data_IF_179045832574
#
_entry.id   IF_179045832574
#
_cell.length_a   1.000
_cell.length_b   1.000
_cell.length_c   1.000
_cell.angle_alpha   90.00
_cell.angle_beta   90.00
_cell.angle_gamma   90.00
#
_symmetry.space_group_name_H-M   'P 1'
#
loop_
_entity.id
_entity.type
_entity.pdbx_description
1 polymer ?
#
# COMPACT_ATOMS: atom_id res chain seq x y z
N UNK A 1 -3.21 20.13 -12.07
CA UNK A 1 -4.95 19.72 -11.88
C UNK A 1 -5.46 19.98 -13.21
N UNK A 2 -6.06 21.45 -13.67
CA UNK A 2 -6.08 21.57 -14.92
C UNK A 2 -5.59 20.62 -15.98
N UNK A 3 -4.54 21.16 -16.25
CA UNK A 3 -3.50 20.17 -17.09
C UNK A 3 -3.83 18.58 -17.42
N UNK A 4 -4.46 18.21 -16.69
CA UNK A 4 -4.80 16.73 -16.36
C UNK A 4 -6.05 15.77 -16.85
N UNK A 5 -6.67 17.14 -16.69
CA UNK A 5 -8.24 17.32 -17.29
C UNK A 5 -8.08 17.02 -18.99
N UNK A 6 -8.80 15.93 -19.48
CA UNK A 6 -9.40 16.13 -20.53
C UNK A 6 -10.12 16.26 -21.76
N UNK A 7 -9.46 16.53 -22.73
CA UNK A 7 -10.35 18.20 -23.14
C UNK A 7 -11.45 18.06 -23.51
N UNK A 8 -12.34 16.91 -23.69
CA UNK A 8 -13.67 16.68 -23.92
C UNK A 8 -14.12 17.43 -22.75
N UNK A 9 -13.85 16.89 -21.77
CA UNK A 9 -15.02 17.73 -20.69
C UNK A 9 -14.91 18.84 -20.04
N UNK A 10 -14.05 19.69 -20.89
CA UNK A 10 -14.20 21.23 -20.76
C UNK A 10 -15.04 21.74 -22.08
N UNK A 11 -14.68 21.16 -23.37
CA UNK A 11 -15.86 20.81 -24.43
C UNK A 11 -17.42 20.71 -23.71
N UNK A 12 -17.02 19.85 -23.25
CA UNK A 12 -18.69 19.10 -22.12
C UNK A 12 -19.10 20.08 -20.91
N UNK A 13 -18.72 21.29 -20.64
CA UNK A 13 -18.28 22.00 -19.46
C UNK A 13 -19.17 23.31 -20.20
N UNK A 14 -18.74 23.93 -21.56
CA UNK A 14 -19.31 24.24 -22.33
C UNK A 14 -20.59 24.43 -23.06
N UNK A 15 -20.68 23.53 -23.69
CA UNK A 15 -22.05 23.11 -23.36
C UNK A 15 -22.88 23.18 -22.18
N UNK A 16 -22.71 22.70 -21.65
CA UNK A 16 -23.75 22.78 -19.89
C UNK A 16 -24.05 24.13 -20.06
N UNK A 17 -22.91 24.58 -19.85
CA UNK A 17 -23.12 26.06 -19.44
C UNK A 17 -24.40 27.40 -20.37
N UNK A 18 -23.76 26.61 -21.33
CA UNK A 18 -24.35 27.50 -22.64
C UNK A 18 -26.37 27.06 -22.66
N UNK A 19 -26.88 25.56 -22.70
CA UNK A 19 -27.30 24.88 -23.18
C UNK A 19 -28.74 23.92 -22.03
N UNK A 20 -27.80 24.22 -20.73
CA UNK A 20 -28.67 23.39 -20.11
C UNK A 20 -28.24 23.89 -18.17
N UNK A 21 -29.33 24.44 -17.19
CA UNK A 21 -29.28 25.10 -16.52
C UNK A 21 -29.84 23.97 -15.36
N UNK A 22 -30.29 22.61 -15.30
CA UNK A 22 -30.54 21.33 -14.34
C UNK A 22 -29.30 21.01 -14.17
N UNK A 23 -29.90 20.30 -12.49
CA UNK A 23 -28.81 19.78 -12.08
C UNK A 23 -28.66 18.36 -12.36
N UNK A 24 -27.86 17.88 -12.23
CA UNK A 24 -27.56 16.18 -12.73
C UNK A 24 -26.68 15.46 -11.53
N UNK A 25 -27.60 14.10 -11.34
CA UNK A 25 -27.38 13.38 -10.44
C UNK A 25 -25.68 12.16 -11.02
N UNK A 26 -24.46 12.42 -10.46
CA UNK A 26 -23.55 11.63 -11.17
C UNK A 26 -22.67 10.49 -9.86
N UNK A 27 -22.95 8.74 -10.20
CA UNK A 27 -22.68 8.04 -9.53
C UNK A 27 -21.48 7.23 -9.71
N UNK A 28 -20.73 6.98 -8.87
CA UNK A 28 -19.44 6.33 -9.10
C UNK A 28 -19.39 4.76 -8.33
N UNK A 29 -18.95 3.78 -9.27
CA UNK A 29 -19.10 2.17 -8.58
C UNK A 29 -17.64 1.30 -9.33
N UNK A 30 -17.80 0.50 -9.06
CA UNK A 30 -16.69 -0.46 -9.59
C UNK A 30 -17.33 -1.98 -9.59
N UNK A 31 -16.66 -2.72 -10.14
CA UNK A 31 -16.79 -4.23 -10.61
C UNK A 31 -16.18 -5.42 -9.98
N UNK A 32 -15.13 -5.45 -9.08
CA UNK A 32 -14.22 -6.35 -8.56
C UNK A 32 -15.16 -6.54 -7.24
N UNK A 33 -14.42 -7.74 -6.35
CA UNK A 33 -15.34 -8.16 -5.23
C UNK A 33 -14.32 -7.53 -4.11
N UNK A 34 -15.07 -7.61 -3.11
CA UNK A 34 -14.29 -7.16 -1.34
C UNK A 34 -13.21 -6.51 -1.66
N UNK A 35 -13.36 -5.20 -2.72
CA UNK A 35 -13.03 -3.76 -2.60
C UNK A 35 -12.81 -2.82 -1.25
N UNK A 36 -11.64 -2.88 -0.65
CA UNK A 36 -11.53 -1.65 0.22
C UNK A 36 -10.95 -0.01 -0.48
N UNK A 37 -12.53 0.51 -0.09
CA UNK A 37 -12.65 1.87 -0.88
C UNK A 37 -11.60 2.91 0.02
N UNK A 38 -11.06 3.74 -1.03
CA UNK A 38 -9.80 4.64 -0.54
C UNK A 38 -9.87 5.27 -1.62
N UNK A 39 -9.36 6.99 -1.42
CA UNK A 39 -9.41 8.09 -2.19
C UNK A 39 -10.93 9.38 -1.23
N UNK A 40 -11.66 8.40 -0.73
CA UNK A 40 -12.91 9.54 -0.34
C UNK A 40 -12.21 10.73 0.21
N UNK A 41 -11.35 10.95 1.16
CA UNK A 41 -11.06 11.99 1.80
C UNK A 41 -10.40 13.02 1.05
N UNK A 42 -9.41 12.38 -0.26
CA UNK A 42 -8.84 12.82 -1.15
C UNK A 42 -10.04 13.78 -2.08
N UNK A 43 -10.82 13.24 -2.47
CA UNK A 43 -12.06 13.86 -3.02
C UNK A 43 -12.34 14.94 -2.19
N UNK A 44 -12.93 14.87 -1.20
CA UNK A 44 -13.44 15.76 -0.33
C UNK A 44 -12.90 16.76 -0.34
N UNK A 45 -11.05 16.55 -0.11
CA UNK A 45 -10.00 17.93 0.08
C UNK A 45 -10.20 18.59 -1.40
N UNK A 46 -10.10 18.05 -2.65
CA UNK A 46 -10.13 18.63 -4.16
C UNK A 46 -11.64 19.28 -4.19
N UNK A 47 -12.64 19.17 -3.67
CA UNK A 47 -13.77 19.31 -3.82
C UNK A 47 -14.21 20.62 -2.96
N UNK A 48 -14.01 20.73 -1.75
CA UNK A 48 -13.98 21.25 -0.40
C UNK A 48 -14.09 22.64 -0.85
N UNK A 49 -13.69 23.73 -1.32
CA UNK A 49 -13.94 24.92 -1.87
C UNK A 49 -15.06 25.27 -2.87
N UNK A 50 -15.11 23.80 -3.85
CA UNK A 50 -16.55 23.94 -4.85
C UNK A 50 -17.60 23.81 -4.20
N UNK A 51 -17.44 22.88 -3.55
CA UNK A 51 -18.80 22.32 -2.74
C UNK A 51 -20.48 23.17 -2.31
N UNK A 52 -19.66 24.37 -1.27
CA UNK A 52 -19.95 26.00 -1.02
C UNK A 52 -20.09 26.67 -1.95
N UNK A 53 -19.54 26.92 -2.67
CA UNK A 53 -19.00 28.19 -3.77
C UNK A 53 -20.01 27.52 -4.80
N UNK A 54 -20.63 26.48 -5.33
CA UNK A 54 -21.54 25.52 -6.67
C UNK A 54 -22.18 24.65 -6.08
N UNK A 55 -22.81 24.67 -4.87
CA UNK A 55 -23.79 24.27 -4.14
C UNK A 55 -24.20 22.68 -4.62
N UNK A 56 -22.93 22.14 -4.64
CA UNK A 56 -22.77 20.72 -4.75
C UNK A 56 -22.90 20.09 -3.68
N UNK A 57 -24.01 19.35 -4.26
CA UNK A 57 -24.11 17.97 -2.79
C UNK A 57 -23.30 17.08 -3.10
N UNK A 58 -22.26 16.35 -2.36
CA UNK A 58 -21.79 15.44 -1.61
C UNK A 58 -22.23 14.64 -0.72
N UNK A 59 -22.52 12.89 -1.44
CA UNK A 59 -22.62 11.77 -0.59
C UNK A 59 -21.61 10.77 -1.04
N UNK A 60 -21.50 9.91 0.33
CA UNK A 60 -20.47 9.03 -0.16
C UNK A 60 -20.34 7.74 1.37
N UNK A 61 -19.45 6.72 0.66
CA UNK A 61 -19.36 5.91 1.70
C UNK A 61 -18.11 5.91 2.78
N UNK A 62 -17.56 5.85 3.60
CA UNK A 62 -16.93 6.16 4.56
C UNK A 62 -15.32 5.27 4.00
N UNK A 63 -14.42 5.93 3.93
CA UNK A 63 -12.93 5.55 3.85
C UNK A 63 -13.00 3.78 4.69
N UNK A 64 -12.50 3.13 4.04
CA UNK A 64 -12.24 1.92 4.20
C UNK A 64 -13.41 0.63 4.27
N UNK A 65 -14.65 1.43 3.76
CA UNK A 65 -15.48 0.42 3.24
C UNK A 65 -15.15 -0.48 2.59
N UNK A 66 -15.47 -2.23 3.11
CA UNK A 66 -15.46 -2.86 1.46
C UNK A 66 -16.63 -3.16 0.79
N UNK A 67 -16.23 -2.76 -0.16
CA UNK A 67 -17.43 -2.50 -1.20
C UNK A 67 -17.64 -3.78 -2.09
N UNK A 68 -19.12 -4.42 -2.70
CA UNK A 68 -19.26 -5.12 -3.62
C UNK A 68 -19.28 -4.59 -5.07
N UNK A 69 -19.40 -5.43 -5.96
CA UNK A 69 -19.76 -5.01 -7.30
C UNK A 69 -20.75 -3.90 -7.56
N UNK A 70 -20.96 -3.16 -8.16
CA UNK A 70 -22.02 -2.28 -8.52
C UNK A 70 -22.40 -1.29 -7.54
N UNK A 71 -22.10 -1.20 -6.10
CA UNK A 71 -21.92 -0.34 -5.26
C UNK A 71 -22.12 0.85 -5.37
N UNK A 72 -22.37 2.05 -5.04
CA UNK A 72 -22.31 3.42 -5.42
C UNK A 72 -21.55 3.92 -3.89
N UNK A 73 -20.65 4.43 -4.12
CA UNK A 73 -19.64 4.75 -3.48
C UNK A 73 -19.54 6.00 -3.16
N UNK A 74 -20.03 7.00 -4.17
CA UNK A 74 -19.80 8.21 -4.39
C UNK A 74 -21.16 8.70 -5.54
N UNK A 75 -21.70 9.79 -4.91
CA UNK A 75 -22.69 10.77 -5.36
C UNK A 75 -22.52 11.74 -5.31
N UNK A 76 -22.19 12.48 -6.47
CA UNK A 76 -22.34 14.33 -7.07
C UNK A 76 -23.74 14.71 -7.35
N UNK A 77 -24.51 16.00 -6.63
CA UNK A 77 -25.51 16.67 -7.18
C UNK A 77 -25.25 18.07 -7.01
N UNK A 78 -25.34 18.34 -8.73
CA UNK A 78 -25.11 20.18 -8.74
C UNK A 78 -25.45 20.20 -10.61
N UNK A 79 -24.99 21.17 -10.85
CA UNK A 79 -24.87 21.71 -12.33
C UNK A 79 -23.90 20.73 -13.05
N UNK A 80 -23.79 20.56 -14.51
CA UNK A 80 -22.69 19.67 -14.93
C UNK A 80 -21.94 20.55 -15.13
N UNK A 81 -22.24 21.63 -15.36
CA UNK A 81 -20.78 22.75 -15.80
C UNK A 81 -19.60 22.48 -14.50
N UNK A 82 -20.01 22.21 -12.96
CA UNK A 82 -19.61 22.59 -12.23
C UNK A 82 -18.86 20.81 -11.70
N UNK A 83 -19.70 19.35 -12.44
CA UNK A 83 -19.26 18.20 -12.68
C UNK A 83 -18.00 17.80 -13.38
N UNK A 84 -18.20 18.25 -14.25
CA UNK A 84 -17.85 17.87 -15.81
C UNK A 84 -16.35 17.10 -15.94
N UNK A 85 -15.54 18.45 -15.04
CA UNK A 85 -14.44 18.75 -15.24
C UNK A 85 -13.28 17.23 -14.07
N UNK A 86 -14.25 16.90 -13.32
CA UNK A 86 -13.87 16.64 -12.28
C UNK A 86 -14.20 14.64 -12.59
N UNK A 87 -15.28 14.05 -13.17
CA UNK A 87 -15.56 13.04 -13.55
C UNK A 87 -14.36 11.96 -13.42
N UNK A 88 -13.29 12.09 -14.35
CA UNK A 88 -11.78 11.60 -14.50
C UNK A 88 -10.74 11.82 -13.81
N UNK A 89 -10.53 12.63 -13.20
CA UNK A 89 -9.86 13.00 -12.14
C UNK A 89 -10.39 11.61 -10.69
N UNK A 90 -11.33 12.21 -10.36
CA UNK A 90 -12.41 10.98 -9.55
C UNK A 90 -12.02 9.85 -9.83
N UNK A 91 -12.22 9.38 -10.94
CA UNK A 91 -12.19 7.96 -11.34
C UNK A 91 -10.63 7.26 -11.24
N UNK A 92 -9.70 8.40 -11.48
CA UNK A 92 -7.98 7.69 -11.19
C UNK A 92 -8.00 8.02 -10.16
N UNK A 93 -8.57 8.75 -8.68
CA UNK A 93 -8.14 8.64 -7.68
C UNK A 93 -8.96 7.29 -6.81
N UNK A 94 -9.96 7.40 -7.14
CA UNK A 94 -10.98 6.10 -6.47
C UNK A 94 -10.48 4.65 -7.40
N UNK A 95 -9.61 4.46 -8.32
CA UNK A 95 -9.28 3.46 -8.91
C UNK A 95 -7.86 2.85 -8.45
N UNK A 96 -6.86 4.16 -7.89
CA UNK A 96 -5.61 3.95 -7.81
C UNK A 96 -5.59 3.35 -6.49
N UNK A 97 -6.54 4.67 -5.17
CA UNK A 97 -6.12 4.30 -3.93
C UNK A 97 -6.95 3.15 -3.80
N UNK A 98 -7.94 2.61 -3.92
CA UNK A 98 -8.89 1.08 -3.76
C UNK A 98 -7.96 0.01 -4.08
N UNK A 99 -7.51 0.04 -5.88
CA UNK A 99 -6.48 -0.83 -5.48
C UNK A 99 -5.01 -0.55 -4.81
N UNK A 100 -4.96 -0.08 -3.99
CA UNK A 100 -3.89 0.15 -3.37
C UNK A 100 -3.98 -0.41 -1.88
N UNK A 101 -5.12 -0.34 -1.38
CA UNK A 101 -5.72 -0.74 -0.39
C UNK A 101 -5.89 -2.27 -0.06
N UNK A 102 -6.66 -2.50 -1.06
CA UNK A 102 -7.46 -4.03 -1.66
C UNK A 102 -6.26 -4.36 -1.38
N UNK A 103 -4.98 -4.55 -2.17
CA UNK A 103 -3.45 -5.09 -2.35
C UNK A 103 -2.75 -5.64 -0.63
N UNK A 104 -3.22 -4.10 -0.04
CA UNK A 104 -2.59 -4.10 1.38
C UNK A 104 -3.16 -4.98 2.44
N UNK A 105 -4.73 -5.14 2.40
CA UNK A 105 -5.79 -5.78 3.06
C UNK A 105 -5.19 -6.89 2.70
N UNK A 106 -5.30 -7.58 1.34
CA UNK A 106 -4.54 -9.04 1.28
C UNK A 106 -3.49 -9.76 1.46
N UNK A 107 -2.50 -8.58 1.80
CA UNK A 107 -1.62 -9.44 2.47
C UNK A 107 -1.85 -9.51 4.02
N UNK A 108 -2.20 -8.26 4.23
CA UNK A 108 -2.72 -8.70 5.92
C UNK A 108 -3.86 -9.92 6.66
N UNK A 109 -4.18 -10.29 5.57
CA UNK A 109 -5.05 -11.59 5.81
C UNK A 109 -4.52 -12.83 5.47
N UNK A 110 -3.26 -12.47 4.49
CA UNK A 110 -2.12 -13.68 4.26
C UNK A 110 -1.40 -13.50 5.18
N UNK A 111 -1.36 -12.79 6.28
CA UNK A 111 -0.15 -12.68 7.10
C UNK A 111 -0.51 -13.53 8.16
N UNK A 112 -2.06 -13.34 9.18
CA UNK A 112 -2.66 -14.05 10.31
C UNK A 112 -2.14 -13.44 11.10
N UNK A 113 -1.37 -11.84 11.04
CA UNK A 113 -0.93 -11.12 12.17
C UNK A 113 0.43 -11.20 12.27
N UNK A 114 1.09 -11.95 11.19
CA UNK A 114 2.50 -12.08 11.14
C UNK A 114 3.02 -9.88 10.47
N UNK A 115 3.41 -9.12 11.15
CA UNK A 115 3.90 -7.79 10.33
C UNK A 115 3.66 -7.49 8.93
N UNK A 116 3.19 -6.71 8.21
CA UNK A 116 3.12 -6.33 6.70
C UNK A 116 3.76 -5.01 6.65
N UNK A 117 5.28 -4.80 6.02
CA UNK A 117 6.26 -3.55 6.11
C UNK A 117 5.98 -3.08 4.63
N UNK A 118 5.06 -2.09 4.73
CA UNK A 118 5.30 -1.43 3.35
C UNK A 118 6.59 -0.90 3.08
N UNK A 119 7.32 -1.33 1.38
CA UNK A 119 8.38 -1.18 1.04
C UNK A 119 8.31 -0.79 -0.92
N UNK A 120 7.28 0.25 -0.69
CA UNK A 120 6.93 0.16 -2.35
C UNK A 120 7.09 1.78 -2.49
N UNK A 121 7.90 2.26 -1.71
CA UNK A 121 8.32 3.57 -1.59
C UNK A 121 9.10 3.44 -3.42
N UNK A 122 9.65 2.67 -3.53
CA UNK A 122 10.51 2.51 -5.50
C UNK A 122 9.59 1.66 -6.39
N UNK A 123 8.07 1.36 -5.94
CA UNK A 123 7.60 0.85 -6.90
C UNK A 123 6.70 1.80 -7.85
N UNK A 124 6.58 2.83 -7.34
CA UNK A 124 5.86 3.93 -8.43
C UNK A 124 6.57 5.36 -8.35
N UNK A 125 5.86 6.09 -9.00
CA UNK A 125 6.64 7.38 -9.09
C UNK A 125 7.00 8.38 -8.12
N UNK A 126 7.85 8.47 -7.50
CA UNK A 126 7.82 9.22 -6.02
C UNK A 126 6.91 10.37 -5.80
N UNK A 127 6.48 10.72 -6.49
CA UNK A 127 5.52 12.13 -6.09
C UNK A 127 4.16 11.34 -5.44
N UNK A 128 3.39 9.98 -6.10
CA UNK A 128 2.41 9.48 -5.30
C UNK A 128 2.40 8.96 -4.14
N UNK A 129 3.82 8.92 -3.49
CA UNK A 129 4.08 8.17 -2.01
C UNK A 129 2.77 8.43 -1.29
N UNK A 130 2.90 9.59 -0.96
CA UNK A 130 2.28 10.52 0.23
C UNK A 130 0.37 9.80 0.44
N UNK A 131 0.11 9.78 -0.74
CA UNK A 131 -1.71 9.32 -1.28
C UNK A 131 -1.44 7.58 -1.48
N UNK A 132 -0.43 7.16 -1.78
CA UNK A 132 -0.04 5.39 -1.80
C UNK A 132 0.04 4.87 -0.47
N UNK A 133 1.01 5.81 0.59
CA UNK A 133 0.94 5.11 1.86
C UNK A 133 -0.35 5.20 2.75
N UNK A 134 -1.17 6.44 2.14
CA UNK A 134 -2.41 6.46 3.27
C UNK A 134 -3.44 5.44 2.42
N UNK A 135 -3.48 5.42 0.85
CA UNK A 135 -4.34 4.07 0.98
C UNK A 135 -3.56 2.90 1.75
N UNK A 136 -2.55 2.15 1.79
CA UNK A 136 -1.75 0.87 2.19
C UNK A 136 -2.27 1.04 4.05
N UNK A 137 -2.41 2.02 4.53
CA UNK A 137 -2.31 2.30 6.00
C UNK A 137 -4.25 1.86 6.09
N UNK A 138 -5.08 2.62 5.06
CA UNK A 138 -6.63 2.07 4.86
C UNK A 138 -6.73 0.71 4.77
N UNK A 139 -6.15 -0.29 3.82
CA UNK A 139 -5.86 -1.48 3.69
C UNK A 139 -5.03 -2.11 5.19
N UNK A 140 -4.60 -1.37 6.02
CA UNK A 140 -4.38 -2.92 7.15
C UNK A 140 -2.67 -1.86 7.71
N UNK A 141 -2.22 -1.82 6.69
CA UNK A 141 -0.20 -1.75 7.02
C UNK A 141 -0.08 -0.54 8.31
N UNK A 142 0.74 -0.81 8.57
CA UNK A 142 1.17 0.16 10.09
C UNK A 142 2.56 0.12 10.15
N UNK A 143 3.50 -0.79 9.42
CA UNK A 143 4.77 -0.38 8.91
C UNK A 143 5.20 -0.27 7.94
N UNK A 144 5.86 1.01 7.95
CA UNK A 144 6.57 1.69 6.20
C UNK A 144 7.51 1.70 6.41
N UNK A 145 8.81 1.58 5.23
CA UNK A 145 9.95 1.95 5.22
C UNK A 145 10.06 3.73 4.82
N UNK A 146 8.84 4.11 4.07
CA UNK A 146 8.86 6.05 4.15
C UNK A 146 8.00 6.43 5.32
N UNK A 147 9.18 7.47 5.89
CA UNK A 147 8.40 8.03 7.27
C UNK A 147 7.33 9.27 6.62
N UNK A 148 6.61 9.55 5.31
CA UNK A 148 6.04 10.52 4.71
C UNK A 148 4.88 10.36 5.42
N UNK A 149 4.34 9.64 5.78
CA UNK A 149 2.71 9.85 6.45
C UNK A 149 3.28 10.63 7.82
N UNK A 150 3.92 10.31 8.74
CA UNK A 150 4.30 11.22 9.71
C UNK A 150 3.84 12.48 9.53
N UNK A 151 4.32 12.97 8.36
CA UNK A 151 3.92 14.57 8.09
C UNK A 151 3.05 15.09 7.22
N UNK A 152 2.41 14.03 6.87
CA UNK A 152 0.69 13.88 6.04
C UNK A 152 0.16 14.64 6.66
N UNK A 153 -0.86 15.84 6.08
CA UNK A 153 -1.98 16.55 6.59
C UNK A 153 -3.52 15.84 7.23
N UNK A 154 -3.70 14.99 5.68
CA UNK A 154 -4.52 13.60 5.66
C UNK A 154 -4.31 12.42 7.27
N UNK A 155 -3.03 12.40 6.78
CA UNK A 155 -2.85 11.50 8.12
C UNK A 155 -3.29 11.60 9.51
N UNK A 156 -2.88 13.51 10.13
CA UNK A 156 -2.66 13.87 11.17
C UNK A 156 -4.10 13.33 11.97
N UNK A 157 -5.10 13.90 11.54
CA UNK A 157 -6.47 13.85 11.60
C UNK A 157 -7.15 12.01 11.68
N UNK A 158 -6.44 10.84 11.77
CA UNK A 158 -7.00 9.81 11.42
C UNK A 158 -6.46 8.91 13.05
N UNK A 159 -7.66 8.18 13.45
CA UNK A 159 -7.60 7.84 14.90
C UNK A 159 -6.33 6.46 14.44
N UNK A 160 -5.70 6.28 15.99
CA UNK A 160 -4.60 5.15 15.93
C UNK A 160 -3.46 5.55 15.39
N UNK A 161 -2.98 6.63 15.20
CA UNK A 161 -2.09 7.41 14.22
C UNK A 161 -0.73 7.13 14.89
N UNK A 162 -0.64 6.89 16.32
CA UNK A 162 0.23 6.57 17.00
C UNK A 162 0.83 4.98 16.73
N UNK A 163 -0.33 3.95 15.81
CA UNK A 163 0.23 2.58 15.52
C UNK A 163 1.35 2.73 14.58
N UNK A 164 1.40 4.06 13.88
CA UNK A 164 2.60 3.81 12.99
C UNK A 164 4.09 3.56 13.63
N UNK A 165 4.53 2.92 12.36
CA UNK A 165 6.00 2.53 12.66
C UNK A 165 6.67 2.73 11.52
N UNK A 166 8.17 3.34 11.26
CA UNK A 166 9.34 3.46 10.40
C UNK A 166 10.02 2.35 10.58
N UNK A 167 9.99 1.48 9.46
CA UNK A 167 10.63 -0.03 9.74
C UNK A 167 12.04 1.27 9.04
N UNK A 168 13.19 0.35 9.74
CA UNK A 168 14.62 0.72 9.72
C UNK A 168 15.54 -0.64 9.26
N UNK A 169 16.31 -0.24 7.71
CA UNK A 169 17.17 -1.52 7.86
C UNK A 169 17.95 -0.68 6.38
N UNK A 170 19.24 -1.22 6.59
CA UNK A 170 20.07 -0.45 5.50
C UNK A 170 19.87 -1.02 3.96
N UNK A 171 19.63 -0.40 3.03
CA UNK A 171 19.64 -0.83 1.17
C UNK A 171 21.57 -2.14 1.50
N UNK A 172 21.50 -2.87 0.12
CA UNK A 172 22.80 -3.42 0.13
C UNK A 172 23.49 -2.57 -0.22
N UNK A 173 23.06 -1.15 -0.95
CA UNK A 173 24.11 0.00 -1.55
C UNK A 173 25.45 0.17 -0.15
N UNK A 174 24.73 -0.14 0.98
CA UNK A 174 25.34 0.62 2.77
C UNK A 174 26.38 -0.18 2.47
N UNK A 175 26.38 -1.98 2.36
CA UNK A 175 26.96 -2.94 2.71
C UNK A 175 28.49 -2.44 1.19
N UNK A 176 27.97 -2.16 0.46
CA UNK A 176 28.63 -2.26 -1.10
C UNK A 176 30.03 -0.78 -0.32
N UNK A 177 29.53 0.22 -0.14
CA UNK A 177 30.49 1.12 0.74
C UNK A 177 31.52 0.54 1.81
N UNK A 178 31.41 -0.41 2.15
CA UNK A 178 32.12 -1.16 2.98
C UNK A 178 32.86 -1.88 2.27
N UNK A 179 32.39 -2.36 0.64
CA UNK A 179 33.35 -3.45 -0.04
C UNK A 179 33.01 -4.65 0.18
N UNK A 180 31.41 -5.14 0.29
CA UNK A 180 30.96 -6.11 0.82
C UNK A 180 30.96 -6.74 2.57
N UNK A 181 31.47 -5.96 3.62
CA UNK A 181 31.62 -6.76 4.66
C UNK A 181 30.39 -5.83 5.76
N UNK A 182 29.57 -7.25 5.65
CA UNK A 182 28.22 -6.22 6.52
C UNK A 182 28.41 -6.22 7.80
N UNK A 183 29.32 -6.90 8.61
CA UNK A 183 30.06 -6.95 9.91
C UNK A 183 30.83 -5.05 10.09
N UNK A 184 31.51 -4.90 9.40
CA UNK A 184 31.77 -3.68 9.85
C UNK A 184 31.09 -2.43 9.09
N UNK A 185 29.63 -2.96 8.10
CA UNK A 185 28.58 -1.99 7.70
C UNK A 185 28.02 -1.62 9.18
N UNK A 186 27.85 -2.78 9.75
CA UNK A 186 26.62 -2.69 10.99
C UNK A 186 27.51 -1.90 12.13
N UNK A 187 29.13 -2.53 12.35
CA UNK A 187 29.64 -1.77 13.43
C UNK A 187 29.49 0.00 13.34
N UNK A 188 29.49 0.20 11.71
CA UNK A 188 29.69 1.68 11.82
C UNK A 188 27.89 2.33 11.64
N UNK A 189 27.35 1.84 11.75
CA UNK A 189 25.84 1.74 11.77
C UNK A 189 25.24 2.24 13.44
N UNK A 190 25.95 1.01 13.97
CA UNK A 190 25.67 1.01 15.58
C UNK A 190 26.02 2.27 15.93
N UNK A 191 27.63 3.33 15.91
CA UNK A 191 28.18 3.80 16.15
C UNK A 191 27.41 5.27 15.60
N UNK A 192 27.02 5.11 14.43
CA UNK A 192 26.36 6.45 13.80
C UNK A 192 24.78 6.12 14.65
N UNK A 193 23.76 5.58 14.50
CA UNK A 193 22.55 5.35 15.27
C UNK A 193 22.18 4.41 16.43
N UNK A 194 23.04 5.28 17.14
CA UNK A 194 22.76 4.40 18.74
C UNK A 194 21.39 4.05 19.39
N UNK A 195 20.52 4.64 18.93
CA UNK A 195 19.25 4.79 19.48
C UNK A 195 17.76 4.10 18.84
N UNK A 196 18.46 3.62 17.69
CA UNK A 196 17.81 2.93 16.36
C UNK A 196 17.83 1.35 16.06
N UNK A 197 16.95 0.23 16.79
CA UNK A 197 17.16 -0.68 17.17
C UNK A 197 18.12 -1.64 15.08
N UNK A 198 18.53 -2.22 15.62
CA UNK A 198 19.62 -3.31 14.50
C UNK A 198 19.20 -3.92 13.79
N UNK A 199 18.47 -3.61 12.53
CA UNK A 199 18.12 -4.88 11.57
C UNK A 199 19.10 -5.07 10.60
N UNK A 200 19.91 -6.27 10.41
CA UNK A 200 20.78 -5.94 9.42
C UNK A 200 20.68 -6.73 8.40
N UNK A 201 20.75 -6.12 6.98
CA UNK A 201 20.73 -7.21 5.74
C UNK A 201 21.69 -8.20 5.70
N UNK A 202 21.19 -9.09 5.52
CA UNK A 202 22.49 -10.56 5.84
C UNK A 202 22.71 -11.12 4.09
N UNK A 203 22.04 -10.79 3.08
CA UNK A 203 22.08 -11.95 1.73
C UNK A 203 23.16 -11.07 1.24
N UNK A 204 23.97 -10.29 1.42
CA UNK A 204 25.11 -9.55 0.49
C UNK A 204 25.64 -10.38 -0.24
N UNK A 205 26.48 -11.36 0.56
CA UNK A 205 27.63 -12.37 0.42
C UNK A 205 26.74 -14.09 0.20
N UNK A 206 25.51 -13.92 -0.18
CA UNK A 206 24.76 -15.28 -0.52
C UNK A 206 25.46 -16.25 1.09
N UNK A 207 25.78 -15.57 2.46
CA UNK A 207 25.32 -16.54 2.97
C UNK A 207 24.81 -16.25 4.14
N UNK A 208 23.57 -16.28 4.28
CA UNK A 208 22.52 -15.37 5.10
C UNK A 208 22.41 -15.96 6.50
N UNK A 209 23.12 -17.43 6.73
CA UNK A 209 23.41 -17.71 8.21
C UNK A 209 24.78 -17.22 8.99
N UNK A 210 25.63 -17.85 7.96
CA UNK A 210 26.71 -17.12 7.92
C UNK A 210 27.04 -16.05 8.80
N UNK A 211 26.51 -14.71 8.36
CA UNK A 211 26.43 -13.40 8.25
C UNK A 211 25.75 -13.42 9.74
N UNK A 212 24.30 -13.78 9.37
CA UNK A 212 23.47 -13.95 10.94
C UNK A 212 24.49 -14.11 11.77
N UNK A 213 25.00 -15.26 11.84
CA UNK A 213 25.80 -15.99 13.11
C UNK A 213 27.20 -14.70 13.88
N UNK A 214 28.13 -14.64 12.59
CA UNK A 214 28.84 -13.75 12.68
C UNK A 214 28.38 -12.29 13.28
N UNK A 215 27.57 -11.37 12.86
CA UNK A 215 26.61 -10.42 13.52
C UNK A 215 25.84 -10.59 14.90
N UNK A 216 25.44 -11.82 15.40
CA UNK A 216 24.92 -11.98 16.61
C UNK A 216 26.30 -12.06 17.56
N UNK A 217 27.18 -12.98 17.09
CA UNK A 217 28.91 -13.35 17.90
C UNK A 217 29.12 -11.86 18.20
N UNK A 218 28.94 -11.10 17.79
CA UNK A 218 29.78 -9.47 17.85
C UNK A 218 28.74 -8.32 18.54
N UNK A 219 27.37 -8.46 18.11
CA UNK A 219 26.51 -7.80 18.97
C UNK A 219 25.57 -8.21 19.61
N UNK A 220 25.44 -9.49 20.07
CA UNK A 220 24.46 -10.29 20.53
C UNK A 220 22.90 -9.38 20.57
N UNK A 221 23.22 -9.74 21.56
CA UNK A 221 20.91 -8.44 22.02
C UNK A 221 21.04 -7.35 21.68
N UNK A 222 21.92 -6.48 21.39
CA UNK A 222 22.11 -5.17 20.00
C UNK A 222 21.76 -5.66 18.97
N UNK A 223 21.63 -6.75 18.29
CA UNK A 223 21.34 -7.32 16.96
C UNK A 223 19.75 -7.29 17.04
N UNK A 224 18.81 -6.23 16.85
CA UNK A 224 17.25 -6.65 16.92
C UNK A 224 16.84 -7.47 15.93
N UNK A 225 17.41 -7.77 14.20
CA UNK A 225 16.98 -8.77 13.43
C UNK A 225 17.57 -8.84 12.48
N UNK A 226 17.37 -9.38 11.46
CA UNK A 226 18.21 -9.75 10.25
C UNK A 226 16.84 -9.37 8.94
N UNK A 227 17.13 -8.67 8.16
CA UNK A 227 16.66 -8.65 6.91
C UNK A 227 17.06 -9.62 6.30
N UNK A 228 16.08 -10.92 5.02
CA UNK A 228 16.88 -11.42 4.50
C UNK A 228 15.91 -11.43 3.33
N UNK A 229 16.75 -10.94 1.95
CA UNK A 229 16.24 -10.39 0.36
C UNK A 229 16.92 -11.04 -0.29
N UNK A 230 17.66 -13.06 -0.20
CA UNK A 230 17.57 -13.13 -1.16
C UNK A 230 17.23 -12.70 -2.32
N UNK A 231 18.10 -12.89 -3.76
CA UNK A 231 17.57 -13.19 -5.20
C UNK A 231 16.45 -14.08 -5.74
N UNK A 232 15.71 -14.04 -6.30
CA UNK A 232 14.89 -15.30 -6.71
C UNK A 232 15.51 -16.28 -7.63
N UNK A 233 16.64 -16.14 -8.23
CA UNK A 233 17.22 -17.07 -8.90
C UNK A 233 18.46 -17.76 -8.43
N UNK A 234 18.53 -17.59 -6.67
CA UNK A 234 19.83 -17.70 -6.66
C UNK A 234 19.70 -18.90 -5.40
N UNK A 235 20.31 -19.75 -5.21
CA UNK A 235 20.48 -20.39 -4.08
C UNK A 235 21.58 -20.01 -3.25
N UNK A 236 20.79 -19.93 -1.34
CA UNK A 236 21.90 -19.73 -0.52
C UNK A 236 23.04 -20.51 -0.09
N UNK A 237 24.57 -20.42 -0.22
CA UNK A 237 25.54 -21.13 0.09
C UNK A 237 24.97 -22.21 1.74
N UNK A 238 23.96 -21.49 2.50
CA UNK A 238 23.71 -22.55 3.57
C UNK A 238 22.78 -23.73 3.21
N UNK A 239 22.29 -23.59 1.72
CA UNK A 239 21.06 -24.99 1.67
C UNK A 239 22.17 -25.73 0.12
N UNK A 240 23.00 -25.17 0.29
CA UNK A 240 24.04 -26.37 -0.32
C UNK A 240 24.28 -27.73 -0.40
N UNK A 241 23.83 -28.29 0.81
CA UNK A 241 23.56 -30.16 1.04
C UNK A 241 22.18 -29.78 0.51
N UNK A 242 21.01 -28.90 0.01
CA UNK A 242 19.91 -29.09 -1.24
C UNK A 242 20.07 -29.39 -2.47
N UNK A 243 19.38 -30.09 -3.48
CA UNK A 243 19.39 -29.92 -4.88
C UNK A 243 19.38 -28.90 -5.28
N UNK A 244 19.50 -28.33 -6.71
CA UNK A 244 19.38 -27.34 -7.68
C UNK A 244 17.94 -27.22 -8.22
N UNK A 245 16.92 -26.89 -6.96
CA UNK A 245 15.41 -26.89 -7.85
C UNK A 245 15.12 -25.35 -7.27
N UNK A 246 13.70 -25.28 -7.92
CA UNK A 246 13.51 -24.01 -7.51
C UNK A 246 12.79 -23.87 -6.40
N UNK A 247 12.44 -24.94 -5.80
CA UNK A 247 12.26 -24.56 -4.36
C UNK A 247 13.04 -23.78 -3.38
N UNK A 248 13.90 -24.30 -4.00
CA UNK A 248 15.22 -23.68 -2.91
C UNK A 248 15.92 -22.20 -3.07
N UNK A 249 15.72 -22.10 -4.49
CA UNK A 249 15.80 -20.55 -4.69
C UNK A 249 15.69 -19.44 -3.83
N UNK A 250 16.16 -17.70 -3.49
CA UNK A 250 15.55 -16.95 -3.45
C UNK A 250 15.26 -16.91 -1.66
N UNK A 251 14.34 -16.59 -1.20
CA UNK A 251 13.67 -16.43 0.29
C UNK A 251 13.05 -18.02 -0.32
N UNK A 252 13.26 -18.58 1.12
CA UNK A 252 12.28 -19.98 0.25
C UNK A 252 12.28 -20.32 2.02
N UNK A 253 11.24 -21.22 2.84
CA UNK A 253 10.68 -21.69 4.00
C UNK A 253 12.04 -22.61 4.83
N UNK A 254 12.69 -23.19 3.23
CA UNK A 254 13.87 -23.97 3.79
C UNK A 254 14.89 -23.30 4.55
N UNK A 255 15.13 -22.22 3.95
CA UNK A 255 16.07 -21.43 4.67
C UNK A 255 16.02 -20.80 5.67
N UNK A 256 14.90 -20.07 5.83
CA UNK A 256 14.23 -19.43 6.99
C UNK A 256 14.23 -20.03 8.24
N UNK A 257 13.59 -21.76 8.55
CA UNK A 257 13.84 -22.65 9.02
C UNK A 257 15.15 -23.08 9.77
N UNK A 258 16.35 -22.97 8.45
CA UNK A 258 17.55 -23.29 9.11
C UNK A 258 17.77 -22.39 9.62
N UNK A 259 17.99 -20.85 9.31
CA UNK A 259 18.32 -19.66 9.98
C UNK A 259 18.06 -19.70 11.53
N UNK A 260 16.40 -19.46 11.70
CA UNK A 260 15.86 -19.87 13.03
C UNK A 260 16.39 -20.95 14.01
N UNK A 261 16.83 -22.07 13.23
CA UNK A 261 17.26 -22.89 14.19
C UNK A 261 18.80 -23.12 14.81
N UNK A 262 19.79 -22.52 13.46
CA UNK A 262 20.84 -21.93 14.06
C UNK A 262 21.24 -20.63 15.21
N UNK A 263 20.27 -19.60 14.91
CA UNK A 263 19.98 -18.99 16.12
C UNK A 263 19.39 -18.94 16.98
N UNK A 264 18.58 -20.10 17.12
CA UNK A 264 17.97 -20.58 18.41
C UNK A 264 19.13 -21.21 19.20
N UNK A 265 19.70 -22.09 18.17
CA UNK A 265 20.78 -23.24 19.20
C UNK A 265 22.03 -22.29 19.94
N UNK A 266 22.09 -20.95 19.27
CA UNK A 266 23.35 -20.27 20.10
C UNK A 266 22.35 -19.32 20.93
N UNK A 267 21.11 -19.18 21.31
CA UNK A 267 20.33 -18.88 22.28
C UNK A 267 19.85 -17.04 21.59
N UNK A 268 19.63 -17.19 20.49
CA UNK A 268 19.54 -15.48 19.53
C UNK A 268 18.42 -16.01 19.55
N UNK A 269 17.58 -16.01 20.06
CA UNK A 269 15.84 -16.54 19.89
C UNK A 269 15.59 -15.23 20.06
N UNK A 270 15.75 -14.00 20.36
CA UNK A 270 15.07 -12.83 20.19
C UNK A 270 15.76 -12.04 19.06
N UNK A 271 16.35 -12.70 18.30
CA UNK A 271 16.50 -12.31 17.24
C UNK A 271 15.38 -12.17 16.08
N UNK A 272 14.91 -11.15 15.54
CA UNK A 272 13.89 -11.32 14.27
C UNK A 272 13.87 -11.57 13.26
N UNK A 273 13.40 -11.96 12.66
CA UNK A 273 13.57 -12.30 11.02
C UNK A 273 12.20 -12.02 10.03
N UNK A 274 12.96 -10.86 9.60
CA UNK A 274 12.17 -9.90 8.63
C UNK A 274 12.68 -10.53 7.27
N UNK A 275 11.57 -10.87 6.03
CA UNK A 275 11.43 -11.22 4.50
C UNK A 275 11.43 -10.12 4.23
N UNK A 276 11.95 -10.21 2.34
CA UNK A 276 11.69 -9.32 1.44
C UNK A 276 12.33 -10.03 0.19
N UNK A 277 11.95 -9.12 -1.04
CA UNK A 277 12.20 -9.71 -2.25
C UNK A 277 10.87 -10.76 -2.44
N UNK A 278 10.26 -9.61 -3.63
CA UNK A 278 8.71 -10.63 -4.21
C UNK A 278 7.36 -10.80 -3.50
N UNK A 279 7.28 -10.29 -2.30
CA UNK A 279 6.51 -11.13 -1.52
C UNK A 279 5.26 -10.71 -2.43
N UNK A 280 4.05 -12.01 -2.08
CA UNK A 280 2.68 -11.47 -2.28
C UNK A 280 1.82 -12.09 -1.67
N UNK A 281 0.42 -11.69 -1.48
CA UNK A 281 -0.41 -12.77 -0.69
C UNK A 281 -0.22 -14.26 -0.83
N UNK A 282 -0.10 -14.44 -1.90
CA UNK A 282 0.31 -16.20 -2.03
C UNK A 282 1.34 -16.80 -1.49
N UNK A 283 2.55 -16.09 -1.40
CA UNK A 283 3.97 -16.42 -0.56
C UNK A 283 3.83 -16.20 0.42
N UNK A 284 3.35 -15.11 0.95
CA UNK A 284 3.05 -14.97 1.98
C UNK A 284 2.32 -15.91 2.62
N UNK A 285 1.12 -16.81 2.64
CA UNK A 285 0.57 -17.34 3.16
C UNK A 285 0.94 -18.81 2.80
N UNK A 286 2.06 -19.10 1.56
CA UNK A 286 2.84 -20.40 1.98
C UNK A 286 3.37 -20.45 3.67
N UNK A 287 4.23 -19.23 3.54
CA UNK A 287 5.10 -19.10 4.68
C UNK A 287 4.50 -19.27 5.99
N UNK A 288 2.93 -18.81 6.16
CA UNK A 288 2.45 -18.83 7.24
C UNK A 288 1.64 -20.15 7.52
N UNK A 289 1.06 -20.83 6.72
CA UNK A 289 0.52 -22.37 6.38
C UNK A 289 1.47 -22.95 6.71
N UNK A 290 2.84 -23.03 6.31
CA UNK A 290 3.88 -24.06 6.84
C UNK A 290 4.65 -23.70 8.03
N UNK A 291 4.07 -22.95 8.70
CA UNK A 291 4.72 -22.60 10.37
C UNK A 291 5.59 -22.05 10.27
N UNK A 292 6.16 -20.84 9.10
CA UNK A 292 7.92 -20.56 9.16
C UNK A 292 7.30 -19.76 10.26
N UNK A 293 8.81 -19.80 11.33
CA UNK A 293 8.84 -18.39 12.25
C UNK A 293 9.50 -17.10 11.66
N UNK A 294 8.27 -16.31 11.14
CA UNK A 294 8.71 -14.98 10.61
C UNK A 294 8.21 -13.82 11.20
N UNK A 295 8.85 -12.77 11.85
CA UNK A 295 8.28 -12.01 12.11
C UNK A 295 7.68 -10.17 11.50
N UNK A 296 7.92 -10.30 9.87
CA UNK A 296 7.60 -9.37 9.30
C UNK A 296 7.94 -9.57 7.89
N UNK A 297 7.11 -9.16 7.00
CA UNK A 297 6.96 -9.36 5.28
C UNK A 297 7.39 -8.15 4.53
N UNK A 298 8.34 -7.64 4.04
CA UNK A 298 8.45 -6.35 3.57
C UNK A 298 7.64 -6.60 1.81
N UNK A 299 7.18 -5.94 1.45
CA UNK A 299 5.96 -6.08 0.60
C UNK A 299 6.24 -4.89 -0.47
N UNK A 300 6.90 -4.72 -1.55
CA UNK A 300 6.98 -3.77 -2.45
C UNK A 300 6.06 -3.53 -3.77
N UNK A 301 6.80 -4.22 -5.25
CA UNK A 301 6.07 -3.86 -6.17
C UNK A 301 4.57 -4.44 -6.20
N UNK A 302 4.17 -5.54 -5.51
CA UNK A 302 2.69 -6.00 -5.91
C UNK A 302 1.77 -4.73 -5.23
N UNK A 303 2.08 -4.41 -4.08
CA UNK A 303 1.07 -3.02 -3.63
C UNK A 303 1.08 -2.17 -4.64
N UNK A 304 1.74 -1.83 -5.02
CA UNK A 304 1.50 -0.86 -6.43
C UNK A 304 0.31 -1.01 -7.36
N UNK A 305 -0.06 -2.59 -7.89
CA UNK A 305 -0.77 -2.75 -8.84
C UNK A 305 -2.12 -1.81 -8.66
N UNK A 306 -2.38 -1.28 -9.57
CA UNK A 306 -3.62 -1.01 -10.04
C UNK A 306 -4.29 -1.89 -11.08
N UNK A 307 -5.79 -2.53 -10.27
CA UNK A 307 -6.48 -3.61 -10.85
C UNK A 307 -7.94 -3.20 -10.26
N UNK A 308 -8.46 -2.45 -9.70
CA UNK A 308 -10.04 -1.91 -9.38
C UNK A 308 -9.52 -0.40 -9.91
N UNK A 309 -10.43 -0.76 -11.38
CA UNK A 309 -11.38 0.15 -12.01
C UNK A 309 -12.48 0.96 -11.43
N UNK A 310 -12.64 2.42 -11.02
CA UNK A 310 -14.44 3.12 -10.59
C UNK A 310 -14.33 3.54 -12.44
N UNK A 311 -16.03 3.57 -12.28
CA UNK A 311 -16.19 4.49 -13.95
C UNK A 311 -17.77 5.77 -12.88
N UNK A 312 -17.01 7.28 -13.24
CA UNK A 312 -18.46 8.38 -12.94
C UNK A 312 -19.40 7.62 -13.82
N UNK A 313 -20.96 7.55 -13.85
CA UNK A 313 -21.76 7.95 -14.63
C UNK A 313 -23.02 8.75 -13.96
N UNK A 314 -23.67 10.02 -15.02
CA UNK A 314 -24.59 10.28 -14.95
C UNK A 314 -25.94 9.58 -14.99
N UNK A 315 -26.52 9.97 -14.04
CA UNK A 315 -28.01 8.91 -14.11
C UNK A 315 -28.87 9.45 -13.53
N UNK A 316 -29.42 10.77 -13.15
CA UNK A 316 -30.28 11.89 -13.26
C UNK A 316 -29.73 13.39 -13.67
N UNK A 317 -31.32 13.79 -14.37
CA UNK A 317 -31.44 15.42 -14.51
C UNK A 317 -32.60 15.50 -14.00
N UNK A 318 -32.19 16.86 -13.21
CA UNK A 318 -33.69 17.19 -12.66
C UNK A 318 -33.96 16.10 -11.56
N UNK A 319 -35.28 15.93 -11.44
CA UNK A 319 -35.65 14.90 -10.76
C UNK A 319 -36.04 13.44 -11.24
N UNK A 320 -35.65 13.24 -12.85
CA UNK A 320 -35.87 12.15 -13.74
C UNK A 320 -35.13 11.56 -13.86
N UNK A 321 -35.05 10.10 -13.67
CA UNK A 321 -33.94 8.69 -14.00
C UNK A 321 -34.04 8.94 -15.32
N UNK A 322 -32.79 9.40 -15.76
CA UNK A 322 -32.01 10.06 -17.26
C UNK A 322 -30.27 9.00 -17.54
N UNK A 323 -30.01 7.76 -18.47
CA UNK A 323 -28.71 7.74 -17.90
C UNK A 323 -28.64 7.10 -19.18
N UNK A 324 -26.90 6.67 -19.41
CA UNK A 324 -26.86 6.13 -20.40
C UNK A 324 -27.48 5.10 -20.49
N UNK A 325 -27.13 3.94 -21.92
CA UNK A 325 -27.79 2.63 -22.01
C UNK A 325 -26.76 2.03 -21.00
N UNK A 326 -27.38 0.90 -20.37
CA UNK A 326 -26.89 -0.10 -19.09
C UNK A 326 -26.45 0.29 -17.48
N UNK A 327 -26.59 1.84 -17.91
CA UNK A 327 -26.81 2.41 -16.68
C UNK A 327 -28.30 2.78 -15.86
N UNK A 328 -28.49 3.31 -14.32
CA UNK A 328 -29.30 3.02 -13.91
C UNK A 328 -28.92 4.54 -12.46
N UNK A 329 -29.77 5.08 -12.26
CA UNK A 329 -29.71 5.28 -11.00
C UNK A 329 -29.86 4.28 -9.46
N UNK A 330 -29.07 4.02 -8.85
CA UNK A 330 -28.51 2.76 -7.65
C UNK A 330 -28.53 4.16 -6.34
N UNK A 331 -29.92 3.64 -5.47
CA UNK A 331 -30.08 4.03 -3.95
C UNK A 331 -28.85 3.59 -3.26
N UNK A 332 -28.33 4.01 -2.57
CA UNK A 332 -27.45 3.43 -1.47
C UNK A 332 -27.68 4.23 -0.36
N UNK A 333 -28.33 3.17 0.98
CA UNK A 333 -28.71 4.23 1.98
C UNK A 333 -27.64 4.10 3.11
N UNK A 334 -26.62 3.48 2.77
CA UNK A 334 -25.19 3.93 3.57
C UNK A 334 -24.78 5.18 3.28
N UNK A 335 -24.70 5.77 2.37
CA UNK A 335 -23.96 7.26 1.84
C UNK A 335 -24.26 7.69 2.90
N UNK A 336 -23.23 8.58 3.46
CA UNK A 336 -23.37 9.96 4.18
C UNK A 336 -23.10 11.01 3.46
N UNK A 337 -24.39 11.61 4.02
CA UNK A 337 -24.33 13.10 3.04
C UNK A 337 -23.25 14.29 3.64
N UNK A 338 -22.16 14.37 3.38
CA UNK A 338 -21.22 15.59 3.42
C UNK A 338 -22.34 17.40 4.02
N UNK A 339 -22.98 17.83 4.92
CA UNK A 339 -23.58 18.51 5.48
C UNK A 339 -22.49 19.86 5.81
N UNK A 340 -22.49 20.95 4.66
CA UNK A 340 -21.32 21.52 4.51
C UNK A 340 -21.40 22.80 5.09
#
# INVERSE_FOLDING_TARGET
MQRAISSYFWDAQLLARRYSDEEVTMQFFQREKDVVLSGINEIIQLLDKELKAKQITLKYLEEGSIVPPLEVVLELRGKYEYLSIYEGIIDGILSRSSSLATNARRCIEASKGTEIICMSDRSDHYRNIEGDCFSYYIGGIRSFSSPILLDSELYRQLPNREEIKVYHSLPHGSIQVFRGNTLETMKAYRETFPNIDMVALVDFNNDVIGESLALYKEFGEHLKGVRVDTHNDLKDKSLSDYPDEEEYLGVNATLIRKLREKLDAIGASNVKIYLSSGFTPTKIREFVNEGVKVDGFGVGAYLSKVSVFFTGDLVRIGDENLAKAGRCYRENPKLRGLTI
#
